data_IF_806401265327
#
_entry.id   IF_806401265327
#
_cell.length_a   1.000
_cell.length_b   1.000
_cell.length_c   1.000
_cell.angle_alpha   90.00
_cell.angle_beta   90.00
_cell.angle_gamma   90.00
#
_symmetry.space_group_name_H-M   'P 1'
#
loop_
_entity.id
_entity.type
_entity.pdbx_description
1 polymer ?
#
# COMPACT_ATOMS: atom_id res chain seq x y z
N UNK A 1 -9.79 8.59 -14.32
CA UNK A 1 -8.77 8.45 -12.91
C UNK A 1 -9.62 7.27 -12.05
N UNK A 2 -10.08 6.17 -12.83
CA UNK A 2 -10.11 4.95 -11.78
C UNK A 2 -9.30 4.56 -10.63
N UNK A 3 -9.19 5.15 -9.78
CA UNK A 3 -9.04 4.88 -8.77
C UNK A 3 -10.05 3.83 -7.79
N UNK A 4 -10.22 2.51 -8.20
CA UNK A 4 -11.43 2.07 -7.24
C UNK A 4 -11.61 2.27 -5.82
N UNK A 5 -10.70 2.14 -5.21
CA UNK A 5 -10.91 3.41 -3.54
C UNK A 5 -9.49 3.32 -3.40
N UNK A 6 -9.73 4.75 -2.63
CA UNK A 6 -8.67 5.52 -1.91
C UNK A 6 -8.86 5.15 -0.10
N UNK A 7 -8.27 4.48 0.21
CA UNK A 7 -8.70 4.50 1.87
C UNK A 7 -7.58 5.05 2.64
N UNK A 8 -7.60 6.09 3.61
CA UNK A 8 -7.31 6.48 4.85
C UNK A 8 -7.49 5.75 5.95
N UNK A 9 -6.28 5.39 6.07
CA UNK A 9 -6.55 4.56 7.60
C UNK A 9 -5.68 5.10 8.29
N UNK A 10 -6.24 4.72 9.63
CA UNK A 10 -6.28 5.00 11.24
C UNK A 10 -5.88 3.53 11.79
N UNK A 11 -4.31 3.20 12.02
CA UNK A 11 -3.99 2.02 13.00
C UNK A 11 -2.86 2.40 13.81
N UNK A 12 -3.72 1.37 15.05
CA UNK A 12 -2.75 1.69 16.24
C UNK A 12 -1.45 0.77 16.08
N UNK A 13 -0.20 1.28 16.34
CA UNK A 13 0.92 1.20 16.45
C UNK A 13 1.91 0.00 15.95
N UNK A 14 2.38 0.48 14.93
CA UNK A 14 3.87 -0.56 14.13
C UNK A 14 3.54 -1.76 13.63
N UNK A 15 2.53 -2.26 12.89
CA UNK A 15 2.67 -3.49 12.35
C UNK A 15 3.91 -3.14 10.97
N UNK A 16 4.48 -4.32 10.34
CA UNK A 16 5.28 -4.07 9.24
C UNK A 16 4.40 -3.99 8.07
N UNK A 17 4.71 -3.52 7.10
CA UNK A 17 3.75 -3.14 5.91
C UNK A 17 3.39 -4.19 5.14
N UNK A 18 4.14 -5.83 5.49
CA UNK A 18 3.57 -6.24 5.28
C UNK A 18 2.29 -7.52 5.83
N UNK A 19 1.80 -7.07 7.22
CA UNK A 19 1.44 -7.38 7.85
C UNK A 19 0.17 -6.27 7.90
N UNK A 20 0.14 -5.35 7.43
CA UNK A 20 -1.10 -4.39 7.11
C UNK A 20 -1.39 -4.83 5.39
N UNK A 21 -0.87 -5.28 4.79
CA UNK A 21 -1.25 -5.60 3.11
C UNK A 21 -2.51 -7.04 3.62
N UNK A 22 -2.03 -7.85 4.27
CA UNK A 22 -2.70 -8.86 4.44
C UNK A 22 -4.25 -8.90 5.62
N UNK A 23 -4.24 -7.97 6.42
CA UNK A 23 -5.27 -7.67 7.33
C UNK A 23 -5.67 -6.65 6.04
N UNK A 24 -5.79 -5.77 5.09
CA UNK A 24 -6.20 -5.03 4.12
C UNK A 24 -7.08 -6.53 2.87
N UNK A 25 -6.07 -7.35 2.85
CA UNK A 25 -6.54 -8.16 1.88
C UNK A 25 -7.47 -9.23 2.39
N UNK A 26 -7.85 -9.29 3.78
CA UNK A 26 -9.14 -10.11 4.41
C UNK A 26 -10.42 -9.10 4.55
N UNK A 27 -10.22 -7.89 4.89
CA UNK A 27 -11.21 -6.76 5.00
C UNK A 27 -11.98 -6.56 3.42
N UNK A 28 -11.02 -6.84 2.46
CA UNK A 28 -11.41 -6.08 1.58
C UNK A 28 -11.56 -7.39 0.06
N UNK A 29 -11.71 -8.49 1.25
CA UNK A 29 -11.33 -9.92 0.03
C UNK A 29 -10.59 -9.51 -1.16
N UNK A 30 -9.69 -9.51 -1.78
CA UNK A 30 -8.54 -8.83 -2.45
C UNK A 30 -7.70 -9.34 -2.77
N UNK A 31 -7.68 -10.40 -4.00
CA UNK A 31 -6.89 -11.97 -4.57
C UNK A 31 -5.69 -11.27 -4.68
N UNK A 32 -5.45 -10.74 -5.02
CA UNK A 32 -3.57 -10.17 -5.10
C UNK A 32 -3.30 -9.36 -4.32
N UNK A 33 -2.03 -9.81 -3.36
CA UNK A 33 -1.23 -8.53 -2.14
C UNK A 33 -0.73 -7.52 -3.08
N UNK A 34 -0.57 -7.59 -4.32
CA UNK A 34 0.67 -6.52 -5.14
C UNK A 34 -0.23 -5.76 -5.64
N UNK A 35 -1.52 -5.85 -5.32
CA UNK A 35 -2.22 -4.69 -6.67
C UNK A 35 -2.68 -3.91 -5.17
N UNK A 36 -1.98 -4.31 -4.11
CA UNK A 36 -2.44 -2.98 -2.56
C UNK A 36 -1.01 -2.34 -2.40
N UNK A 37 -1.16 -0.91 -2.48
CA UNK A 37 -0.49 0.06 -2.24
C UNK A 37 -0.32 0.78 -0.82
N UNK A 38 0.41 1.00 -0.01
CA UNK A 38 0.37 1.25 1.53
C UNK A 38 1.24 2.77 1.26
N UNK A 39 1.34 3.81 1.81
CA UNK A 39 2.29 4.62 1.36
C UNK A 39 1.92 5.96 2.90
N UNK A 40 2.67 6.94 2.97
CA UNK A 40 2.19 7.98 3.27
C UNK A 40 2.13 7.86 5.02
N UNK A 41 2.67 6.99 6.08
CA UNK A 41 2.52 6.98 6.84
C UNK A 41 3.52 8.39 7.85
N UNK A 42 2.20 8.67 8.65
CA UNK A 42 2.75 9.84 9.48
C UNK A 42 2.04 9.37 11.07
N UNK A 43 3.09 9.12 12.28
CA UNK A 43 3.04 9.12 13.43
C UNK A 43 2.27 9.94 13.92
N UNK A 44 1.65 9.85 14.80
CA UNK A 44 0.89 11.21 15.68
C UNK A 44 1.99 11.39 16.91
N UNK A 45 2.39 12.43 17.13
CA UNK A 45 3.26 12.60 18.43
C UNK A 45 2.49 12.22 19.81
N UNK A 46 3.42 11.55 20.52
CA UNK A 46 3.09 10.64 21.89
C UNK A 46 2.98 9.10 21.71
N UNK A 47 3.00 8.99 20.47
CA UNK A 47 2.85 7.55 19.96
C UNK A 47 1.36 6.58 20.48
N UNK A 48 1.33 5.55 19.46
CA UNK A 48 -0.09 4.62 19.57
C UNK A 48 -1.11 4.66 18.55
N UNK A 49 -1.17 6.15 17.44
CA UNK A 49 -1.72 6.02 16.53
C UNK A 49 -0.80 6.83 15.17
N UNK A 50 -1.10 5.82 13.72
CA UNK A 50 -0.67 6.09 12.77
C UNK A 50 -1.63 6.11 11.79
N UNK A 51 -1.27 7.02 10.66
CA UNK A 51 -2.08 7.36 9.93
C UNK A 51 -1.27 7.29 8.87
N UNK A 52 -2.23 6.60 7.48
CA UNK A 52 -1.66 6.46 6.15
C UNK A 52 -2.70 6.01 5.07
N UNK A 53 -2.16 5.97 4.17
CA UNK A 53 -2.91 5.66 2.84
C UNK A 53 -3.11 4.16 1.97
N UNK A 54 -3.65 3.85 2.08
CA UNK A 54 -3.91 2.49 0.97
C UNK A 54 -4.73 2.55 -0.22
N UNK A 55 -4.04 2.53 -1.42
CA UNK A 55 -4.59 2.48 -2.44
C UNK A 55 -4.96 0.86 -3.25
N UNK A 56 -6.20 0.57 -3.17
CA UNK A 56 -6.38 -0.67 -3.93
C UNK A 56 -6.52 -0.51 -5.39
N UNK A 57 -6.31 -1.19 -6.42
CA UNK A 57 -6.60 -1.50 -7.70
C UNK A 57 -7.06 -3.37 -8.50
N UNK A 58 -8.11 -3.00 -8.80
CA UNK A 58 -8.15 -4.33 -9.46
C UNK A 58 -7.25 -5.08 -10.77
N UNK A 59 -6.13 -4.63 -11.20
CA UNK A 59 -5.27 -4.94 -11.84
C UNK A 59 -4.02 -4.45 -11.77
N UNK A 60 -3.12 -5.58 -12.45
CA UNK A 60 -1.59 -4.88 -11.84
C UNK A 60 -1.51 -3.73 -13.12
N UNK A 61 -1.84 -4.02 -14.28
CA UNK A 61 -1.47 -2.97 -15.61
C UNK A 61 -1.99 -1.12 -15.58
N UNK A 62 -3.74 -1.51 -14.31
CA UNK A 62 -3.48 0.26 -14.21
C UNK A 62 -2.64 0.89 -12.65
N UNK A 63 -2.20 -0.51 -12.08
CA UNK A 63 -1.31 0.10 -11.02
C UNK A 63 -0.25 0.85 -11.81
N UNK A 64 0.45 0.14 -12.82
CA UNK A 64 1.46 0.35 -13.27
C UNK A 64 1.41 2.09 -14.46
N UNK A 65 0.17 1.79 -14.76
CA UNK A 65 -0.66 3.65 -15.34
C UNK A 65 -0.77 4.55 -14.67
N UNK A 66 -1.27 4.18 -13.27
CA UNK A 66 -1.51 5.30 -12.35
C UNK A 66 -0.13 5.60 -11.60
N UNK A 67 0.95 5.19 -11.16
CA UNK A 67 1.89 4.92 -10.56
C UNK A 67 2.74 5.53 -10.70
N UNK A 68 3.50 6.49 -10.41
CA UNK A 68 4.74 6.99 -10.74
C UNK A 68 6.24 6.44 -10.97
N UNK A 69 6.48 5.78 -11.85
CA UNK A 69 7.91 5.14 -11.61
C UNK A 69 8.84 5.20 -10.56
N UNK A 70 9.00 6.27 -9.83
CA UNK A 70 9.83 5.62 -8.46
C UNK A 70 9.26 5.23 -7.60
N UNK A 71 7.79 5.03 -7.19
CA UNK A 71 7.24 4.24 -6.29
C UNK A 71 7.19 3.09 -6.49
N UNK A 72 6.94 2.46 -7.20
CA UNK A 72 7.49 1.30 -8.26
C UNK A 72 8.92 0.35 -7.52
N UNK A 73 9.68 1.31 -7.84
CA UNK A 73 11.31 0.98 -7.37
C UNK A 73 11.13 1.18 -5.63
N UNK A 74 9.87 1.23 -4.93
CA UNK A 74 10.36 1.43 -3.12
C UNK A 74 9.58 0.46 -2.84
N UNK A 75 8.86 0.03 -3.62
CA UNK A 75 7.60 -1.25 -2.68
C UNK A 75 8.15 -2.72 -3.23
N UNK A 76 9.50 -2.75 -3.97
CA UNK A 76 9.92 -3.88 -4.14
C UNK A 76 10.15 -4.63 -5.10
N UNK A 77 10.04 -3.93 -6.31
CA UNK A 77 9.79 -4.99 -7.42
C UNK A 77 10.79 -4.65 -8.44
N UNK A 78 12.31 -3.70 -8.27
CA UNK A 78 12.96 -3.35 -9.17
C UNK A 78 14.52 -3.46 -9.22
N UNK A 79 14.51 -3.60 -7.58
CA UNK A 79 16.01 -4.19 -7.09
C UNK A 79 16.86 -5.54 -7.04
N UNK A 80 15.73 -6.28 -7.77
CA UNK A 80 16.37 -7.79 -7.71
C UNK A 80 16.50 -8.05 -9.09
N UNK A 81 16.83 -6.96 -10.34
CA UNK A 81 17.51 -7.44 -11.85
C UNK A 81 18.61 -6.44 -11.99
N UNK A 82 19.08 -5.99 -10.65
CA UNK A 82 19.96 -4.97 -11.10
C UNK A 82 21.57 -5.27 -10.50
N UNK A 83 21.52 -6.59 -9.24
CA UNK A 83 22.81 -7.45 -8.73
C UNK A 83 22.29 -8.92 -9.31
#
# INVERSE_FOLDING_TARGET
MEFLKKYAFVIPCFGKHAELKEKLQVIYNVKDSSTIFVFKFRTHFGGGKSTGFGLIYDSVENAKKYEPKYRLIRVTLLLILVY
#
